data_IF_131704982431
#
_entry.id   IF_131704982431
#
_cell.length_a   1.000
_cell.length_b   1.000
_cell.length_c   1.000
_cell.angle_alpha   90.00
_cell.angle_beta   90.00
_cell.angle_gamma   90.00
#
_symmetry.space_group_name_H-M   'P 1'
#
loop_
_entity.id
_entity.type
_entity.pdbx_description
1 polymer ?
#
# COMPACT_ATOMS: atom_id res chain seq x y z
N UNK A 1 -12.05 0.47 -5.17
CA UNK A 1 -12.72 -0.33 -4.99
C UNK A 1 -14.04 0.41 -5.11
N UNK A 2 -14.71 1.08 -4.53
CA UNK A 2 -15.73 1.89 -4.86
C UNK A 2 -15.73 2.65 -5.81
N UNK A 3 -14.74 3.14 -6.71
CA UNK A 3 -14.73 3.61 -8.11
C UNK A 3 -14.31 2.13 -9.23
N UNK A 4 -14.43 1.06 -8.86
CA UNK A 4 -14.80 0.24 -9.68
C UNK A 4 -13.46 -0.55 -9.97
N UNK A 5 -12.43 -0.01 -9.32
CA UNK A 5 -10.78 -0.37 -9.37
C UNK A 5 -10.73 -1.89 -8.20
N UNK A 6 -10.50 -2.79 -9.14
CA UNK A 6 -9.70 -4.18 -8.68
C UNK A 6 -8.44 -3.82 -8.22
N UNK A 7 -7.94 -3.95 -7.10
CA UNK A 7 -6.88 -4.17 -6.80
C UNK A 7 -6.39 -5.92 -5.93
N UNK A 8 -5.85 -6.53 -6.39
CA UNK A 8 -5.69 -8.03 -5.78
C UNK A 8 -4.00 -7.88 -5.13
N UNK A 9 -3.08 -7.25 -5.27
CA UNK A 9 -2.10 -7.17 -4.99
C UNK A 9 -1.69 -5.86 -4.41
N UNK A 10 -0.77 -5.64 -4.00
CA UNK A 10 -0.11 -3.98 -3.97
C UNK A 10 1.71 -4.30 -3.16
N UNK A 11 2.60 -3.50 -3.71
CA UNK A 11 3.85 -3.81 -2.83
C UNK A 11 4.18 -2.89 -1.96
N UNK A 12 4.85 -3.47 -0.90
CA UNK A 12 5.12 -2.73 0.27
C UNK A 12 6.60 -2.40 0.14
N UNK A 13 6.66 -1.16 0.83
CA UNK A 13 8.15 -0.51 0.94
C UNK A 13 8.35 0.71 2.17
N UNK A 14 9.26 1.39 2.92
CA UNK A 14 9.52 1.79 3.90
C UNK A 14 9.79 1.44 5.30
N UNK A 15 9.56 1.83 6.36
CA UNK A 15 9.74 1.12 7.38
C UNK A 15 8.65 0.97 8.28
N UNK A 16 7.54 0.40 7.73
CA UNK A 16 6.53 -0.31 8.42
C UNK A 16 6.47 -1.49 7.45
N UNK A 17 7.35 -1.57 6.49
CA UNK A 17 7.91 -2.81 5.65
C UNK A 17 8.20 -4.40 6.96
N UNK A 18 9.43 -3.16 7.88
CA UNK A 18 10.06 -3.64 8.11
C UNK A 18 9.41 -5.12 9.23
N UNK A 19 8.14 -4.49 9.46
CA UNK A 19 7.57 -5.11 10.69
C UNK A 19 6.69 -6.17 10.18
N UNK A 20 6.62 -7.69 10.45
CA UNK A 20 5.81 -8.49 10.46
C UNK A 20 4.56 -8.80 10.46
N UNK A 21 4.16 -7.84 11.68
CA UNK A 21 2.81 -7.49 12.41
C UNK A 21 2.32 -6.43 11.46
N UNK A 22 3.09 -5.35 10.79
CA UNK A 22 2.44 -4.18 10.52
C UNK A 22 1.94 -4.67 8.99
N UNK A 23 2.73 -5.53 8.73
CA UNK A 23 2.57 -6.10 6.74
C UNK A 23 1.31 -7.30 7.07
N UNK A 24 1.40 -7.55 8.14
CA UNK A 24 -0.04 -8.97 8.49
C UNK A 24 -1.28 -7.86 8.78
N UNK A 25 -1.35 -6.95 9.18
CA UNK A 25 -2.13 -6.10 9.45
C UNK A 25 -2.91 -5.50 8.16
N UNK A 26 -2.23 -4.91 7.59
CA UNK A 26 -2.02 -4.20 6.25
C UNK A 26 -2.45 -5.61 5.27
N UNK A 27 -2.16 -6.14 5.12
CA UNK A 27 -3.21 -7.73 4.13
C UNK A 27 -4.35 -7.43 4.52
N UNK A 28 -4.81 -7.97 5.92
CA UNK A 28 -6.11 -8.11 6.10
C UNK A 28 -6.84 -7.10 6.31
N UNK A 29 -6.43 -5.95 6.36
CA UNK A 29 -7.07 -4.73 6.14
C UNK A 29 -8.03 -3.95 4.74
N UNK A 30 -6.31 -4.30 3.87
CA UNK A 30 -6.59 -4.08 2.56
C UNK A 30 -7.49 -5.22 1.64
N UNK A 31 -7.40 -6.21 2.27
CA UNK A 31 -7.90 -7.27 1.66
C UNK A 31 -7.05 -7.95 0.34
N UNK A 32 -5.77 -7.44 0.26
CA UNK A 32 -5.11 -7.61 -1.01
C UNK A 32 -4.03 -7.93 -0.43
N UNK A 33 -3.06 -9.19 -1.44
CA UNK A 33 -1.47 -9.44 -1.21
C UNK A 33 -0.85 -8.49 -0.96
N UNK A 34 0.10 -8.71 -0.10
CA UNK A 34 1.52 -7.72 0.01
C UNK A 34 3.13 -8.16 -0.56
N UNK A 35 3.32 -7.44 -1.58
CA UNK A 35 4.35 -8.22 -2.26
C UNK A 35 5.96 -7.09 -1.28
N UNK A 36 6.42 -7.72 -0.63
CA UNK A 36 7.47 -7.07 -0.03
C UNK A 36 8.61 -7.15 -0.75
N UNK A 37 9.68 -6.16 -0.84
CA UNK A 37 10.56 -5.83 -2.36
C UNK A 37 12.01 -6.17 -1.32
N UNK A 38 13.20 -6.67 -2.07
CA UNK A 38 14.13 -6.72 -1.64
C UNK A 38 15.30 -5.66 -0.83
N UNK A 39 14.77 -4.69 -1.87
CA UNK A 39 15.51 -3.35 -1.79
C UNK A 39 14.13 -1.78 -1.07
N UNK A 40 14.68 -1.39 -0.11
CA UNK A 40 14.03 -0.39 0.36
C UNK A 40 13.94 1.02 0.20
N UNK A 41 14.45 0.94 -0.46
CA UNK A 41 15.11 2.21 -1.05
C UNK A 41 14.16 3.12 -1.16
N UNK A 42 12.81 2.94 -1.32
CA UNK A 42 11.57 3.82 -1.78
C UNK A 42 11.53 4.63 -2.85
N UNK A 43 11.30 5.97 -2.53
CA UNK A 43 11.05 6.77 -3.05
C UNK A 43 12.58 7.20 -4.02
N UNK A 44 13.73 7.42 -3.56
CA UNK A 44 15.07 7.00 -3.76
C UNK A 44 15.31 6.50 -5.53
N UNK A 45 15.19 5.04 -5.20
CA UNK A 45 15.45 3.98 -6.44
C UNK A 45 13.63 4.17 -7.40
N UNK A 46 13.08 4.98 -7.10
CA UNK A 46 12.02 5.06 -8.08
C UNK A 46 12.96 6.40 -9.08
N UNK A 47 12.92 7.22 -8.45
CA UNK A 47 14.06 8.52 -8.84
C UNK A 47 15.30 7.94 -9.90
N UNK A 48 16.10 7.39 -9.32
CA UNK A 48 17.26 6.93 -9.99
C UNK A 48 17.01 6.03 -11.27
N UNK A 49 15.33 4.71 -11.56
CA UNK A 49 15.23 4.05 -12.39
C UNK A 49 14.48 5.26 -13.48
N UNK A 50 13.90 6.28 -12.66
CA UNK A 50 13.16 7.46 -13.94
C UNK A 50 14.50 8.03 -14.97
N UNK A 51 15.60 8.59 -13.61
CA UNK A 51 16.93 8.70 -14.62
C UNK A 51 17.55 7.49 -15.63
N UNK A 52 17.82 6.83 -15.09
CA UNK A 52 18.23 5.91 -16.36
C UNK A 52 17.59 5.42 -17.51
N UNK A 53 16.08 5.65 -17.65
CA UNK A 53 15.36 5.96 -18.83
C UNK A 53 15.52 7.44 -19.56
N UNK A 54 15.84 8.28 -18.54
CA UNK A 54 15.75 9.52 -19.70
C UNK A 54 17.45 9.86 -19.78
N UNK A 55 18.52 9.46 -19.30
CA UNK A 55 19.90 9.24 -20.09
C UNK A 55 19.70 8.52 -21.16
N UNK A 56 18.77 7.40 -21.57
CA UNK A 56 18.92 6.21 -22.57
C UNK A 56 19.37 4.82 -21.99
N UNK A 57 19.65 4.24 -20.82
CA UNK A 57 20.37 3.24 -20.28
C UNK A 57 19.38 2.38 -20.36
N UNK A 58 18.18 2.43 -20.46
CA UNK A 58 16.88 1.52 -20.62
C UNK A 58 15.43 2.30 -21.48
N UNK A 59 15.13 0.99 -22.51
CA UNK A 59 14.35 1.95 -23.39
C UNK A 59 13.15 2.12 -22.17
N UNK A 60 12.81 2.16 -21.23
CA UNK A 60 11.01 1.93 -20.96
C UNK A 60 11.52 1.97 -19.02
N UNK A 61 10.09 2.82 -18.66
CA UNK A 61 10.69 2.24 -16.81
C UNK A 61 9.87 0.87 -16.99
N UNK A 62 9.06 0.11 -17.65
CA UNK A 62 8.92 -1.15 -17.66
C UNK A 62 10.09 -1.70 -17.37
N UNK A 63 10.93 -1.72 -18.33
CA UNK A 63 12.13 -2.77 -18.53
C UNK A 63 13.36 -2.60 -17.10
N UNK A 64 12.89 -0.89 -16.70
CA UNK A 64 14.25 -0.54 -15.72
C UNK A 64 13.45 -1.40 -14.38
N UNK A 65 11.87 -1.55 -13.91
CA UNK A 65 11.10 -2.11 -12.79
C UNK A 65 11.09 -3.82 -13.23
N UNK A 66 11.50 -4.53 -14.07
CA UNK A 66 11.61 -6.03 -13.99
C UNK A 66 12.41 -6.28 -14.02
N UNK A 67 13.59 -5.81 -13.90
CA UNK A 67 15.35 -5.55 -13.70
C UNK A 67 15.51 -5.14 -12.56
N UNK A 68 15.01 -4.08 -11.58
CA UNK A 68 15.62 -3.61 -10.70
C UNK A 68 14.60 -3.95 -9.14
N UNK A 69 12.88 -4.65 -9.25
CA UNK A 69 12.27 -4.14 -8.63
C UNK A 69 11.79 -5.64 -8.46
N UNK A 70 12.38 -6.11 -7.24
CA UNK A 70 12.15 -7.64 -6.61
C UNK A 70 11.54 -8.16 -5.34
N UNK A 71 10.68 -9.12 -5.42
CA UNK A 71 9.86 -9.43 -4.47
C UNK A 71 10.89 -10.35 -3.67
N UNK A 72 10.78 -9.82 -2.25
CA UNK A 72 11.75 -11.20 -1.63
C UNK A 72 10.67 -11.93 -0.61
N UNK A 73 9.59 -11.31 -0.57
CA UNK A 73 8.55 -12.24 -0.13
C UNK A 73 7.24 -11.81 -0.01
N UNK A 74 5.80 -12.69 0.70
CA UNK A 74 4.29 -12.51 -0.03
C UNK A 74 4.10 -12.68 1.45
N UNK A 75 3.23 -11.42 1.50
CA UNK A 75 2.23 -11.87 2.65
C UNK A 75 0.82 -11.75 2.04
N UNK A 76 -0.17 -12.91 2.36
CA UNK A 76 -1.53 -12.95 1.71
C UNK A 76 -2.59 -12.45 3.19
N UNK A 77 -3.57 -12.36 2.70
CA UNK A 77 -4.51 -11.91 3.52
C UNK A 77 -5.49 -13.19 4.04
N UNK A 78 -5.96 -12.87 5.34
CA UNK A 78 -6.45 -13.92 6.45
C UNK A 78 -8.22 -13.72 6.59
N UNK A 79 -8.37 -14.98 5.40
CA UNK A 79 -9.92 -14.69 5.30
C UNK A 79 -10.96 -13.86 6.87
N UNK A 80 -10.33 -14.56 7.97
CA UNK A 80 -11.20 -14.73 9.00
C UNK A 80 -10.82 -13.22 9.77
N UNK A 81 -9.36 -12.88 9.08
CA UNK A 81 -9.26 -11.52 10.06
C UNK A 81 -9.58 -10.45 8.75
N UNK A 82 -9.92 -10.52 8.02
CA UNK A 82 -10.72 -9.93 6.59
C UNK A 82 -11.63 -9.38 6.88
N UNK A 83 -13.00 -10.20 7.36
CA UNK A 83 -14.31 -10.28 8.02
C UNK A 83 -14.29 -9.60 8.72
N UNK A 84 -13.24 -9.78 9.84
CA UNK A 84 -12.87 -8.91 11.51
C UNK A 84 -12.79 -7.55 11.06
N UNK A 85 -11.61 -7.13 10.04
CA UNK A 85 -11.02 -5.60 10.26
C UNK A 85 -12.47 -5.11 8.80
N UNK A 86 -12.77 -5.85 7.89
CA UNK A 86 -14.17 -5.21 7.14
C UNK A 86 -14.95 -4.64 8.40
N UNK A 87 -15.72 -5.15 9.28
CA UNK A 87 -16.44 -5.11 10.28
C UNK A 87 -16.05 -3.68 11.23
N UNK A 88 -14.95 -3.82 11.25
CA UNK A 88 -13.78 -2.24 12.17
C UNK A 88 -14.25 -1.03 10.82
N UNK A 89 -13.60 -1.29 9.75
CA UNK A 89 -13.58 -0.53 8.89
C UNK A 89 -14.80 0.48 8.93
N UNK A 90 -15.79 -0.40 9.03
CA UNK A 90 -17.43 0.27 8.78
C UNK A 90 -18.05 1.17 9.93
N UNK A 91 -17.22 0.84 11.23
CA UNK A 91 -17.39 1.39 12.02
C UNK A 91 -16.56 2.46 12.39
N UNK A 92 -15.07 2.19 11.53
CA UNK A 92 -14.01 3.59 11.00
C UNK A 92 -14.91 4.67 10.08
N UNK A 93 -15.39 4.34 9.55
CA UNK A 93 -16.27 5.33 8.68
C UNK A 93 -17.05 6.11 8.89
N UNK A 94 -17.87 5.42 10.43
CA UNK A 94 -18.89 6.16 10.72
C UNK A 94 -18.55 7.50 11.64
N UNK A 95 -17.33 7.39 11.59
CA UNK A 95 -16.87 8.76 12.95
C UNK A 95 -16.79 9.76 12.16
N UNK A 96 -16.19 9.93 10.89
CA UNK A 96 -15.90 11.49 10.94
C UNK A 96 -17.60 11.95 10.32
N UNK A 97 -18.61 11.10 9.70
CA UNK A 97 -20.06 12.08 10.06
C UNK A 97 -20.23 12.26 10.80
N UNK A 98 -20.26 11.53 12.40
CA UNK A 98 -20.87 11.83 13.75
C UNK A 98 -20.09 12.83 14.33
N UNK A 99 -18.86 12.94 13.92
CA UNK A 99 -18.59 14.02 14.63
C UNK A 99 -17.85 15.82 13.62
N UNK A 100 -18.43 15.33 12.18
CA UNK A 100 -18.55 16.72 11.77
C UNK A 100 -19.27 17.92 11.69
N UNK A 101 -20.57 17.92 13.23
CA UNK A 101 -21.09 19.04 13.12
C UNK A 101 -20.18 19.68 14.46
N UNK A 102 -19.91 18.79 14.83
CA UNK A 102 -18.68 18.75 16.17
C UNK A 102 -17.44 20.13 15.70
N UNK A 103 -16.87 19.49 14.58
CA UNK A 103 -15.54 20.22 14.10
C UNK A 103 -16.26 21.55 13.66
N UNK A 104 -17.67 21.53 12.39
CA UNK A 104 -17.64 22.92 12.40
C UNK A 104 -17.94 24.09 13.84
N UNK A 105 -18.14 23.74 14.31
CA UNK A 105 -18.35 24.39 16.11
C UNK A 105 -17.32 24.95 16.19
N UNK A 106 -16.39 23.85 16.27
CA UNK A 106 -15.07 24.48 16.61
C UNK A 106 -14.43 25.52 15.94
N UNK A 107 -14.71 25.55 14.49
CA UNK A 107 -14.24 26.09 13.69
C UNK A 107 -14.62 27.37 13.76
N UNK A 108 -15.05 28.16 14.43
CA UNK A 108 -16.15 29.28 14.62
C UNK A 108 -15.65 29.86 15.63
#
# INVERSE_FOLDING_TARGET
RSLGITINSSKICGGGAKSPLWKRIMANVLNAKLECLESEQGPGMGGAMLAMVACGEYASVQEVCDKFVKVASVVEPEPELVAKYEKRYQQFKAIYPACKALFAEFAK
#
